data_IF_054628406958
#
_entry.id   IF_054628406958
#
_cell.length_a   1.000
_cell.length_b   1.000
_cell.length_c   1.000
_cell.angle_alpha   90.00
_cell.angle_beta   90.00
_cell.angle_gamma   90.00
#
_symmetry.space_group_name_H-M   'P 1'
#
loop_
_entity.id
_entity.type
_entity.pdbx_description
1 polymer ?
#
# COMPACT_ATOMS: atom_id res chain seq x y z
N UNK A 1 17.86 -26.24 21.57
CA UNK A 1 16.50 -25.91 20.70
C UNK A 1 15.99 -24.77 20.85
N UNK A 2 17.02 -23.24 20.51
CA UNK A 2 15.72 -21.98 20.99
C UNK A 2 14.82 -21.92 20.23
N UNK A 3 13.73 -21.99 21.05
CA UNK A 3 12.20 -21.94 20.26
C UNK A 3 12.04 -20.32 20.23
N UNK A 4 12.13 -20.01 18.74
CA UNK A 4 11.53 -18.76 18.32
C UNK A 4 10.43 -18.35 17.60
N UNK A 5 9.74 -17.60 17.83
CA UNK A 5 8.18 -17.09 17.80
C UNK A 5 8.35 -16.13 16.97
N UNK A 6 7.32 -16.02 15.52
CA UNK A 6 7.26 -15.22 15.05
C UNK A 6 5.20 -14.95 14.94
N UNK A 7 5.62 -13.87 15.58
CA UNK A 7 3.98 -12.96 15.25
C UNK A 7 4.07 -11.99 14.07
N UNK A 8 3.14 -12.11 13.42
CA UNK A 8 2.75 -11.36 12.68
C UNK A 8 1.29 -10.86 12.85
N UNK A 9 0.95 -9.37 12.34
CA UNK A 9 -0.30 -8.58 12.41
C UNK A 9 -0.68 -7.98 11.10
N UNK A 10 -1.22 -8.31 10.59
CA UNK A 10 -2.37 -7.37 9.36
C UNK A 10 -3.47 -6.38 9.87
N UNK A 11 -3.04 -5.56 9.79
CA UNK A 11 -4.12 -4.29 10.06
C UNK A 11 -4.97 -3.37 8.85
N UNK A 12 -6.38 -4.34 8.06
CA UNK A 12 -7.07 -3.19 6.94
C UNK A 12 -6.85 -2.15 7.72
N UNK A 13 -7.30 -0.89 7.68
CA UNK A 13 -8.40 -0.03 7.52
C UNK A 13 -8.55 1.13 6.97
N UNK A 14 -9.79 1.19 6.43
CA UNK A 14 -10.37 2.01 4.88
C UNK A 14 -9.25 2.22 4.06
N UNK A 15 -8.46 1.00 3.59
CA UNK A 15 -7.62 0.61 1.92
C UNK A 15 -6.43 0.98 2.61
N UNK A 16 -5.72 1.02 3.92
CA UNK A 16 -4.77 1.00 4.42
C UNK A 16 -4.44 -0.53 5.24
N UNK A 17 -3.38 -1.14 4.48
CA UNK A 17 -2.88 -2.12 5.08
C UNK A 17 -1.61 -2.32 5.90
N UNK A 18 -1.84 -2.24 7.35
CA UNK A 18 -0.54 -1.64 7.87
C UNK A 18 -0.71 -3.42 8.57
N UNK A 19 1.42 -3.84 8.11
CA UNK A 19 1.48 -5.18 8.42
C UNK A 19 2.71 -4.87 9.75
N UNK A 20 2.76 -5.69 10.60
CA UNK A 20 4.20 -6.15 11.34
C UNK A 20 4.19 -7.18 11.60
N UNK A 21 5.89 -7.50 11.58
CA UNK A 21 6.23 -8.92 11.88
C UNK A 21 7.33 -9.05 12.53
N UNK A 22 7.35 -9.56 14.15
CA UNK A 22 8.59 -9.98 14.62
C UNK A 22 8.52 -10.96 15.49
N UNK A 23 10.18 -11.37 15.73
CA UNK A 23 10.28 -12.57 16.14
C UNK A 23 11.08 -11.97 17.50
N UNK A 24 10.80 -12.94 18.82
CA UNK A 24 11.10 -13.19 20.01
C UNK A 24 11.47 -14.50 20.44
N UNK A 25 12.24 -14.98 21.47
CA UNK A 25 12.87 -16.17 22.06
C UNK A 25 11.44 -16.35 22.91
N UNK A 26 10.55 -15.83 23.12
CA UNK A 26 8.97 -16.05 24.03
C UNK A 26 8.33 -15.27 23.00
N UNK A 27 6.60 -15.88 22.96
CA UNK A 27 5.85 -15.16 22.85
C UNK A 27 4.92 -13.87 23.37
N UNK A 28 5.05 -13.51 24.54
CA UNK A 28 4.92 -12.48 25.36
C UNK A 28 5.70 -11.43 24.87
N UNK A 29 7.01 -11.77 24.69
CA UNK A 29 8.03 -10.18 24.20
C UNK A 29 7.62 -10.14 22.57
N UNK A 30 7.36 -11.06 22.00
CA UNK A 30 7.02 -11.40 20.38
C UNK A 30 5.37 -10.05 20.23
N UNK A 31 4.66 -10.55 21.14
CA UNK A 31 3.02 -9.98 20.86
C UNK A 31 3.38 -8.34 21.19
N UNK A 32 4.27 -8.10 22.52
CA UNK A 32 4.83 -6.73 23.25
C UNK A 32 5.47 -5.99 22.03
N UNK A 33 6.42 -6.42 21.55
CA UNK A 33 7.28 -5.93 19.99
C UNK A 33 6.65 -5.77 19.04
N UNK A 34 5.40 -6.81 18.39
CA UNK A 34 4.53 -6.15 17.29
C UNK A 34 3.50 -5.19 18.00
N UNK A 35 2.92 -5.30 19.00
CA UNK A 35 2.42 -4.16 19.51
C UNK A 35 2.95 -3.24 19.68
N UNK A 36 4.57 -3.16 19.98
CA UNK A 36 4.93 -1.26 19.63
C UNK A 36 4.78 -1.15 18.19
N UNK A 37 5.62 -1.84 17.59
CA UNK A 37 5.84 -1.67 15.75
C UNK A 37 4.59 -1.60 15.44
N UNK A 38 3.48 -1.57 15.56
CA UNK A 38 2.08 -1.36 15.00
C UNK A 38 1.23 -0.11 15.08
N UNK A 39 1.71 0.18 16.56
CA UNK A 39 1.66 1.54 17.17
C UNK A 39 2.40 2.60 17.04
N UNK A 40 3.67 2.26 16.89
CA UNK A 40 4.58 3.13 15.68
C UNK A 40 3.97 3.46 14.28
N UNK A 41 3.84 2.64 13.72
CA UNK A 41 3.00 2.49 12.34
C UNK A 41 1.92 3.17 12.34
N UNK A 42 0.88 3.54 13.05
CA UNK A 42 -0.80 3.70 13.39
C UNK A 42 -0.12 5.38 13.37
N UNK A 43 0.60 5.46 14.53
CA UNK A 43 0.84 7.14 15.00
C UNK A 43 1.67 7.66 13.74
N UNK A 44 2.54 7.35 12.36
CA UNK A 44 2.81 7.55 11.71
C UNK A 44 1.93 8.11 10.36
N UNK A 45 1.23 6.61 10.51
CA UNK A 45 -0.02 7.06 9.55
C UNK A 45 -1.02 7.92 9.96
N UNK A 46 -1.39 7.82 11.25
CA UNK A 46 -2.30 9.40 11.90
C UNK A 46 -1.98 10.54 11.54
N UNK A 47 -0.33 11.00 11.98
CA UNK A 47 0.08 11.82 11.32
C UNK A 47 0.16 12.48 10.10
N UNK A 48 0.63 11.50 8.91
CA UNK A 48 0.21 11.96 7.30
C UNK A 48 -1.12 11.81 6.96
N UNK A 49 -2.37 11.43 7.71
CA UNK A 49 -3.31 11.78 7.40
C UNK A 49 -4.11 13.48 8.12
N UNK A 50 -3.53 14.01 8.96
CA UNK A 50 -3.63 15.05 9.70
C UNK A 50 -3.04 16.11 8.86
N UNK A 51 -1.82 15.80 8.44
CA UNK A 51 -0.77 16.82 7.98
C UNK A 51 -1.52 17.12 6.47
N UNK A 52 -2.11 16.07 5.78
CA UNK A 52 -2.99 16.68 4.37
C UNK A 52 -4.34 17.00 4.07
N UNK A 53 -4.77 17.79 5.56
CA UNK A 53 -6.17 17.95 5.65
C UNK A 53 -5.90 19.70 5.77
N UNK A 54 -4.51 20.38 5.71
CA UNK A 54 -4.45 21.96 6.09
C UNK A 54 -3.90 21.96 4.43
N UNK A 55 -4.80 22.81 3.59
CA UNK A 55 -4.26 23.01 2.06
C UNK A 55 -3.10 23.40 1.42
N UNK A 56 -2.61 23.66 0.50
CA UNK A 56 -1.95 23.85 0.01
C UNK A 56 -1.68 25.51 0.28
N UNK A 57 -0.34 26.03 0.96
CA UNK A 57 0.38 27.18 1.06
C UNK A 57 1.57 26.63 1.55
N UNK A 58 2.42 26.16 0.56
CA UNK A 58 3.70 25.96 0.95
C UNK A 58 4.67 27.46 0.46
N UNK A 59 4.42 28.19 1.20
CA UNK A 59 4.91 29.83 1.22
C UNK A 59 4.81 30.64 2.35
N UNK A 60 5.98 30.15 3.16
CA UNK A 60 6.52 31.10 4.14
C UNK A 60 7.24 30.64 5.06
N UNK A 61 8.65 29.77 5.47
CA UNK A 61 9.31 30.06 6.48
C UNK A 61 9.43 30.11 7.73
N UNK A 62 9.87 28.29 8.07
CA UNK A 62 10.42 28.80 9.88
C UNK A 62 11.24 27.52 9.88
N UNK A 63 12.69 27.72 10.14
CA UNK A 63 13.82 26.64 10.30
C UNK A 63 13.64 26.13 11.34
N UNK A 64 13.91 24.84 12.03
CA UNK A 64 14.78 24.46 12.72
C UNK A 64 15.51 23.10 12.58
N UNK A 65 16.72 23.00 12.39
CA UNK A 65 17.37 22.00 11.82
C UNK A 65 17.65 20.68 12.29
N UNK A 66 18.06 20.09 11.37
CA UNK A 66 19.14 18.32 11.42
C UNK A 66 17.95 17.23 11.98
N UNK A 67 17.45 16.79 10.60
CA UNK A 67 17.53 14.99 11.25
C UNK A 67 18.49 15.17 9.64
N UNK A 68 19.29 14.49 9.35
CA UNK A 68 20.27 14.06 8.20
C UNK A 68 19.47 12.38 8.05
N UNK A 69 18.22 12.24 7.77
CA UNK A 69 17.57 11.41 7.24
C UNK A 69 17.20 11.18 5.35
N UNK A 70 18.14 10.63 5.47
CA UNK A 70 18.27 10.02 3.99
C UNK A 70 16.75 10.16 3.30
N UNK A 71 16.05 10.54 2.44
CA UNK A 71 15.02 10.47 1.71
C UNK A 71 14.90 9.26 1.58
N UNK A 72 14.07 7.94 2.17
CA UNK A 72 14.51 6.67 1.68
C UNK A 72 13.78 7.04 0.13
N UNK A 73 14.64 6.60 -0.91
CA UNK A 73 14.71 6.49 -2.37
C UNK A 73 13.77 5.34 -2.20
N UNK A 74 12.60 6.00 -2.97
CA UNK A 74 11.75 5.17 -3.11
C UNK A 74 12.08 3.96 -4.39
N UNK A 75 12.22 2.72 -3.89
CA UNK A 75 13.37 1.64 -5.06
C UNK A 75 12.22 0.59 -5.31
N UNK A 76 11.87 0.44 -6.72
CA UNK A 76 11.62 -0.76 -6.88
C UNK A 76 11.46 -1.77 -6.02
N UNK A 77 10.78 -2.65 -4.94
CA UNK A 77 11.04 -3.21 -3.91
C UNK A 77 10.60 -4.91 -4.85
N UNK A 78 9.56 -4.78 -5.64
CA UNK A 78 9.38 -6.03 -6.42
C UNK A 78 9.05 -5.69 -8.03
N UNK A 79 9.20 -6.60 -8.52
CA UNK A 79 8.78 -6.44 -9.91
C UNK A 79 7.74 -7.85 -9.29
N UNK A 80 6.30 -7.65 -10.03
CA UNK A 80 5.46 -9.03 -10.41
C UNK A 80 5.38 -9.16 -12.21
N UNK A 81 5.57 -10.13 -12.70
CA UNK A 81 5.33 -10.80 -14.06
C UNK A 81 4.10 -11.77 -13.76
N UNK A 82 3.27 -10.67 -14.59
CA UNK A 82 1.58 -11.69 -14.76
C UNK A 82 1.53 -11.57 -17.00
N UNK A 83 1.11 -12.73 -17.04
CA UNK A 83 0.75 -12.61 -18.37
C UNK A 83 -1.22 -12.01 -18.60
N UNK A 84 -0.78 -10.84 -19.28
CA UNK A 84 -1.81 -9.84 -19.89
C UNK A 84 -2.40 -10.79 -20.29
N UNK A 85 -3.72 -10.79 -20.77
CA UNK A 85 -4.52 -12.00 -21.29
C UNK A 85 -5.52 -10.76 -21.52
N UNK A 86 -6.15 -10.82 -23.27
CA UNK A 86 -7.84 -9.83 -23.22
C UNK A 86 -8.81 -10.36 -22.53
N UNK A 87 -9.48 -9.12 -21.69
CA UNK A 87 -10.53 -9.70 -21.10
C UNK A 87 -11.35 -8.88 -20.80
N UNK A 88 -12.58 -8.40 -20.81
CA UNK A 88 -13.72 -7.36 -20.30
C UNK A 88 -12.93 -6.85 -18.99
N UNK A 89 -13.89 -5.50 -19.11
CA UNK A 89 -13.93 -5.02 -17.41
C UNK A 89 -13.99 -5.75 -16.21
N UNK A 90 -15.51 -6.14 -16.51
CA UNK A 90 -16.06 -7.16 -15.76
C UNK A 90 -15.20 -8.31 -15.23
N UNK A 91 -14.80 -9.05 -16.16
CA UNK A 91 -13.87 -10.12 -16.10
C UNK A 91 -12.30 -9.42 -15.21
N UNK A 92 -12.34 -8.58 -15.83
CA UNK A 92 -10.78 -7.87 -15.23
C UNK A 92 -11.09 -7.21 -13.30
N UNK A 93 -12.53 -6.88 -13.08
CA UNK A 93 -13.14 -6.78 -11.77
C UNK A 93 -12.91 -7.72 -10.92
N UNK A 94 -13.78 -9.28 -11.62
CA UNK A 94 -13.31 -10.40 -10.74
C UNK A 94 -12.03 -10.85 -10.05
N UNK A 95 -11.02 -10.95 -11.41
CA UNK A 95 -9.92 -10.93 -11.18
C UNK A 95 -9.22 -10.23 -10.35
N UNK A 96 -9.56 -8.57 -10.22
CA UNK A 96 -8.65 -8.31 -8.94
C UNK A 96 -9.36 -8.20 -7.82
N UNK A 97 -10.56 -8.37 -7.85
CA UNK A 97 -11.34 -9.23 -6.56
C UNK A 97 -10.89 -10.40 -5.97
N UNK A 98 -10.52 -11.62 -6.69
CA UNK A 98 -10.18 -12.80 -6.42
C UNK A 98 -8.99 -12.75 -5.73
N UNK A 99 -7.73 -11.67 -6.81
CA UNK A 99 -6.28 -11.75 -5.80
C UNK A 99 -6.59 -10.75 -4.64
N UNK A 100 -7.69 -9.81 -4.54
CA UNK A 100 -7.01 -9.00 -3.27
C UNK A 100 -6.45 -7.75 -3.45
N UNK A 101 -6.20 -7.62 -4.55
CA UNK A 101 -5.45 -5.98 -5.55
C UNK A 101 -5.96 -4.90 -5.69
N UNK A 102 -5.91 -3.95 -5.14
CA UNK A 102 -6.24 -2.61 -5.13
C UNK A 102 -6.26 -2.04 -6.49
N UNK A 103 -5.60 -2.71 -7.83
CA UNK A 103 -5.12 -2.48 -9.24
C UNK A 103 -5.34 -3.72 -9.66
N UNK A 104 -5.66 -3.60 -11.11
CA UNK A 104 -5.30 -4.94 -11.83
C UNK A 104 -5.26 -4.03 -13.41
N UNK A 105 -4.11 -4.56 -13.99
CA UNK A 105 -3.78 -4.08 -15.45
C UNK A 105 -4.23 -5.32 -16.28
N UNK A 106 -4.91 -4.88 -17.00
CA UNK A 106 -5.60 -6.02 -18.12
C UNK A 106 -5.48 -5.63 -19.80
N UNK A 107 -5.59 -6.11 -20.92
CA UNK A 107 -5.80 -5.61 -21.98
C UNK A 107 -7.33 -5.43 -22.48
N UNK A 108 -7.93 -4.67 -23.02
CA UNK A 108 -9.47 -4.93 -22.99
C UNK A 108 -9.65 -5.81 -24.33
N UNK A 109 -10.61 -6.51 -24.20
CA UNK A 109 -10.95 -7.50 -25.15
C UNK A 109 -11.46 -6.45 -26.43
N UNK A 110 -12.09 -5.44 -26.72
CA UNK A 110 -13.19 -4.99 -27.54
C UNK A 110 -11.43 -3.83 -28.17
N UNK A 111 -11.07 -3.06 -27.55
CA UNK A 111 -10.03 -2.03 -28.31
C UNK A 111 -9.03 -2.80 -28.16
N UNK A 112 -8.10 -3.79 -27.66
CA UNK A 112 -7.28 -4.60 -27.71
C UNK A 112 -5.93 -3.75 -27.11
N UNK A 113 -6.31 -2.78 -26.02
CA UNK A 113 -5.66 -1.57 -25.58
C UNK A 113 -5.31 -1.97 -24.10
N UNK A 114 -4.07 -1.38 -23.71
CA UNK A 114 -3.97 -1.82 -22.14
C UNK A 114 -4.98 -0.85 -21.03
N UNK A 115 -5.45 -1.63 -20.18
CA UNK A 115 -6.69 -0.70 -19.06
C UNK A 115 -5.93 -1.13 -17.85
N UNK A 116 -5.89 0.08 -17.06
CA UNK A 116 -5.62 0.04 -15.55
C UNK A 116 -7.06 0.06 -14.69
N UNK A 117 -7.67 -0.96 -14.05
CA UNK A 117 -8.08 -1.06 -13.43
C UNK A 117 -7.81 -0.44 -11.78
N UNK A 118 -8.57 0.17 -10.68
CA UNK A 118 -7.91 0.68 -9.91
C UNK A 118 -9.64 0.32 -8.56
N UNK A 119 -8.89 0.50 -7.55
CA UNK A 119 -10.24 0.60 -6.67
C UNK A 119 -10.30 2.02 -6.04
N UNK A 120 -11.39 2.80 -5.99
CA UNK A 120 -10.93 4.20 -5.21
C UNK A 120 -11.44 4.13 -4.14
N UNK A 121 -11.21 5.34 -3.40
CA UNK A 121 -11.64 5.96 -1.98
C UNK A 121 -12.90 6.11 -1.24
N UNK A 122 -13.94 6.45 -2.68
CA UNK A 122 -14.99 5.85 -2.73
C UNK A 122 -16.06 4.64 -2.02
N UNK A 123 -14.95 3.92 -3.01
CA UNK A 123 -15.39 2.75 -2.81
C UNK A 123 -15.63 2.13 -4.32
N UNK A 124 -16.07 2.87 -5.13
CA UNK A 124 -16.39 2.26 -6.76
C UNK A 124 -14.83 2.74 -7.43
N UNK A 125 -15.21 1.89 -8.51
CA UNK A 125 -14.02 1.32 -9.55
C UNK A 125 -13.76 2.26 -10.75
N UNK A 126 -12.17 2.28 -10.47
CA UNK A 126 -11.90 3.57 -11.45
C UNK A 126 -10.87 2.71 -12.68
N UNK A 127 -11.31 3.11 -14.04
CA UNK A 127 -10.46 3.07 -15.24
C UNK A 127 -9.83 3.95 -15.59
N UNK A 128 -8.26 3.18 -15.82
CA UNK A 128 -7.65 4.17 -16.65
C UNK A 128 -6.97 3.41 -17.95
N UNK A 129 -7.53 4.62 -19.36
CA UNK A 129 -6.81 4.22 -20.13
C UNK A 129 -5.64 4.74 -20.70
N UNK A 130 -4.65 4.51 -20.86
CA UNK A 130 -3.75 5.15 -21.64
C UNK A 130 -3.70 5.20 -23.42
N UNK A 131 -3.86 6.18 -23.53
CA UNK A 131 -3.51 6.39 -25.20
C UNK A 131 -2.06 6.71 -25.14
N UNK A 132 -1.82 5.87 -26.60
CA UNK A 132 -0.36 6.08 -26.80
C UNK A 132 0.24 6.44 -27.66
N UNK A 133 0.26 7.52 -27.82
CA UNK A 133 1.03 8.99 -29.47
C UNK A 133 2.17 7.68 -30.16
#
# INVERSE_FOLDING_TARGET
PEQRFAVQVTLDSKGVLIRAQEKAEDIRTAIDKVMDALTSRIERYKGKLYDKGRGVSLARQGITEDVEGSEPSKRVVKVKHFLVKPMSVDEAINQMELIGHDFFLFTDAETGRPNLLYLRKDGDYGLIEPELE
#
